data_IF_461480731762
#
_entry.id   IF_461480731762
#
_cell.length_a   1.000
_cell.length_b   1.000
_cell.length_c   1.000
_cell.angle_alpha   90.00
_cell.angle_beta   90.00
_cell.angle_gamma   90.00
#
_symmetry.space_group_name_H-M   'P 1'
#
loop_
_entity.id
_entity.type
_entity.pdbx_description
1 polymer ?
#
# COMPACT_ATOMS: atom_id res chain seq x y z
N UNK A 1 -19.66 12.75 2.03
CA UNK A 1 -18.05 11.96 1.07
C UNK A 1 -18.61 11.23 0.09
N UNK A 2 -18.11 11.34 -1.13
CA UNK A 2 -18.64 10.49 -2.29
C UNK A 2 -17.37 9.24 -2.54
N UNK A 3 -18.12 7.95 -2.60
CA UNK A 3 -17.20 6.98 -2.26
C UNK A 3 -16.31 7.05 -3.75
N UNK A 4 -15.27 6.62 -3.51
CA UNK A 4 -14.56 6.78 -5.37
C UNK A 4 -15.12 5.01 -5.52
N UNK A 5 -14.95 5.17 -7.27
CA UNK A 5 -15.29 3.42 -7.25
C UNK A 5 -13.80 2.49 -7.25
N UNK A 6 -14.12 1.92 -6.04
CA UNK A 6 -12.58 1.36 -5.16
C UNK A 6 -12.89 -0.52 -5.44
N UNK A 7 -11.49 -0.64 -5.83
CA UNK A 7 -10.95 -2.16 -6.28
C UNK A 7 -10.41 -2.42 -4.88
N UNK A 8 -10.65 -3.56 -4.25
CA UNK A 8 -9.82 -4.01 -2.87
C UNK A 8 -8.46 -4.16 -2.80
N UNK A 9 -7.64 -3.77 -2.79
CA UNK A 9 -5.84 -3.59 -2.71
C UNK A 9 -5.63 -5.01 -1.90
N UNK A 10 -4.81 -5.76 -2.59
CA UNK A 10 -4.48 -6.79 -2.30
C UNK A 10 -2.81 -6.79 -2.20
N UNK A 11 -2.36 -7.89 -1.68
CA UNK A 11 -0.74 -7.93 -1.37
C UNK A 11 0.20 -8.21 -2.77
N UNK A 12 -0.55 -8.50 -3.93
CA UNK A 12 -0.42 -8.78 -5.21
C UNK A 12 -0.56 -7.32 -6.02
N UNK A 13 -0.69 -6.38 -5.82
CA UNK A 13 -1.21 -5.23 -6.40
C UNK A 13 0.70 -4.77 -6.36
N UNK A 14 0.74 -4.10 -7.84
CA UNK A 14 2.37 -3.39 -7.84
C UNK A 14 2.15 -1.91 -6.84
N UNK A 15 3.39 -1.86 -6.62
CA UNK A 15 3.15 -0.67 -5.31
C UNK A 15 3.44 1.25 -5.68
N UNK A 16 3.82 0.70 -6.84
CA UNK A 16 4.29 1.79 -7.47
C UNK A 16 2.74 2.50 -8.31
N UNK A 17 2.19 1.28 -8.92
CA UNK A 17 0.25 2.08 -9.41
C UNK A 17 -0.32 1.89 -7.92
N UNK A 18 -0.08 1.50 -6.86
CA UNK A 18 -1.02 1.85 -6.10
C UNK A 18 -0.50 3.34 -5.69
N UNK A 19 0.62 3.71 -5.72
CA UNK A 19 1.06 5.23 -4.79
C UNK A 19 0.42 5.82 -6.02
N UNK A 20 0.47 5.32 -7.55
CA UNK A 20 0.23 6.86 -8.28
C UNK A 20 -1.13 6.78 -8.54
N UNK A 21 -1.95 5.70 -8.31
CA UNK A 21 -3.33 5.88 -8.17
C UNK A 21 -3.90 6.87 -6.65
N UNK A 22 -3.40 6.41 -5.68
CA UNK A 22 -3.62 6.94 -4.47
C UNK A 22 -2.40 7.28 -3.55
N UNK A 23 -2.12 8.81 -4.06
CA UNK A 23 -0.60 9.14 -3.79
C UNK A 23 -0.53 8.96 -2.01
N UNK A 24 -2.16 9.52 -1.43
CA UNK A 24 -2.04 10.37 0.24
C UNK A 24 -1.95 8.70 0.49
N UNK A 25 -2.41 7.19 0.03
CA UNK A 25 -1.47 6.06 0.82
C UNK A 25 0.07 6.02 0.65
N UNK A 26 0.75 6.57 0.44
CA UNK A 26 2.09 6.74 0.96
C UNK A 26 2.18 6.89 2.48
N UNK A 27 1.29 7.53 3.02
CA UNK A 27 1.58 7.74 4.19
C UNK A 27 1.04 6.88 5.15
N UNK A 28 0.16 6.10 4.91
CA UNK A 28 0.03 5.25 5.51
C UNK A 28 1.01 3.73 5.16
N UNK A 29 1.75 3.44 4.26
CA UNK A 29 3.05 2.74 3.62
C UNK A 29 4.32 3.22 4.44
N UNK A 30 4.34 4.48 4.61
CA UNK A 30 5.82 5.13 5.51
C UNK A 30 5.40 4.23 6.57
N UNK A 31 4.03 5.10 7.61
CA UNK A 31 4.13 4.27 9.09
C UNK A 31 4.31 2.68 9.12
N UNK A 32 4.33 1.82 7.92
CA UNK A 32 4.83 0.67 8.20
C UNK A 32 6.20 0.37 7.93
N UNK A 33 6.46 1.26 7.64
CA UNK A 33 8.38 1.48 6.96
C UNK A 33 8.63 1.17 5.84
N UNK A 34 7.41 1.21 4.85
CA UNK A 34 8.03 0.93 3.28
C UNK A 34 8.47 2.53 3.00
N UNK A 35 9.64 3.12 3.15
CA UNK A 35 10.37 4.17 2.83
C UNK A 35 11.08 4.61 1.44
N UNK A 36 11.09 3.51 0.80
CA UNK A 36 10.73 3.25 -0.32
C UNK A 36 9.83 3.51 -1.42
N UNK A 37 8.77 4.17 -1.35
CA UNK A 37 7.79 4.20 -2.49
C UNK A 37 8.31 4.75 -3.42
N UNK A 38 9.44 5.74 -3.79
CA UNK A 38 9.67 6.69 -4.55
C UNK A 38 11.28 5.89 -5.23
N UNK A 39 11.41 4.78 -4.69
CA UNK A 39 12.73 4.09 -5.37
C UNK A 39 12.37 3.80 -6.45
N UNK A 40 13.24 3.97 -7.94
CA UNK A 40 12.62 2.79 -8.62
C UNK A 40 12.53 1.52 -8.96
N UNK A 41 13.27 0.87 -7.62
CA UNK A 41 13.03 -0.62 -7.00
C UNK A 41 11.40 -0.91 -7.17
N UNK A 42 10.83 0.04 -6.40
CA UNK A 42 9.31 0.16 -5.98
C UNK A 42 8.52 -0.38 -7.32
N UNK A 43 8.71 0.29 -8.33
CA UNK A 43 7.99 -0.32 -9.46
C UNK A 43 7.90 -1.58 -10.34
N UNK A 44 8.65 -2.50 -9.53
CA UNK A 44 8.71 -3.94 -9.80
C UNK A 44 8.35 -4.83 -9.19
N UNK A 45 8.15 -4.16 -7.70
CA UNK A 45 7.32 -5.08 -6.65
C UNK A 45 6.05 -5.38 -6.44
N UNK A 46 5.39 -6.03 -5.63
CA UNK A 46 4.46 -6.29 -5.49
C UNK A 46 3.93 -5.44 -3.97
N UNK A 47 3.06 -4.95 -3.48
CA UNK A 47 2.92 -4.38 -1.96
C UNK A 47 3.70 -5.19 -1.00
N UNK A 48 2.70 -6.63 -0.97
CA UNK A 48 3.30 -7.92 -0.19
C UNK A 48 4.93 -8.42 -0.53
N UNK A 49 5.44 -8.47 -1.87
CA UNK A 49 7.12 -8.65 -1.92
C UNK A 49 7.87 -7.60 -0.79
N UNK A 50 7.33 -6.26 -1.47
CA UNK A 50 8.09 -5.12 -0.88
C UNK A 50 8.05 -5.16 0.65
N UNK A 51 7.01 -5.35 1.34
CA UNK A 51 6.73 -5.43 2.49
C UNK A 51 7.94 -6.36 3.25
N UNK A 52 7.79 -7.87 2.69
CA UNK A 52 8.34 -8.85 3.14
C UNK A 52 10.15 -8.44 3.29
N UNK A 53 10.55 -7.86 2.45
CA UNK A 53 12.08 -7.34 1.98
C UNK A 53 12.19 -6.57 3.02
N UNK A 54 10.94 -5.87 3.68
CA UNK A 54 11.38 -5.11 4.75
C UNK A 54 10.88 -5.79 6.21
N UNK A 55 11.15 -7.04 5.89
CA UNK A 55 10.88 -7.74 7.32
C UNK A 55 9.54 -8.43 7.95
N UNK A 56 8.52 -7.50 7.24
CA UNK A 56 7.01 -7.81 7.46
C UNK A 56 6.80 -8.84 7.83
N UNK A 57 5.86 -9.65 8.57
CA UNK A 57 5.53 -10.86 9.05
C UNK A 57 3.65 -10.88 7.87
N UNK A 58 3.20 -11.89 7.61
CA UNK A 58 2.08 -12.27 6.56
C UNK A 58 0.91 -10.82 7.38
N UNK A 59 0.91 -11.59 9.23
CA UNK A 59 -0.32 -10.79 9.62
C UNK A 59 0.13 -9.14 9.93
N UNK A 60 1.49 -8.62 9.71
CA UNK A 60 1.75 -7.36 9.61
C UNK A 60 1.41 -6.57 8.07
N UNK A 61 1.66 -7.47 7.08
CA UNK A 61 1.03 -7.31 5.68
C UNK A 61 -0.75 -7.26 5.38
N UNK A 62 -1.19 -8.43 6.14
CA UNK A 62 -2.86 -7.84 6.34
C UNK A 62 -2.97 -6.85 7.17
N UNK A 63 -2.54 -6.62 7.72
CA UNK A 63 -3.28 -5.24 8.55
C UNK A 63 -3.08 -4.28 7.93
N UNK A 64 -1.40 -3.95 7.50
CA UNK A 64 -1.29 -2.80 6.52
C UNK A 64 -2.22 -2.92 5.32
N UNK A 65 -2.81 -3.89 4.75
CA UNK A 65 -3.55 -4.35 3.64
C UNK A 65 -4.91 -3.18 3.80
N UNK A 66 -5.34 -3.96 5.17
CA UNK A 66 -6.96 -3.47 6.38
C UNK A 66 -6.53 -1.52 5.86
N UNK A 67 -5.71 -0.90 6.55
CA UNK A 67 -5.03 0.02 6.89
C UNK A 67 -5.68 0.68 5.22
N UNK A 68 -4.91 0.54 4.26
CA UNK A 68 -4.66 1.27 3.13
C UNK A 68 -6.20 0.92 2.52
N UNK A 69 -7.00 -0.51 2.38
CA UNK A 69 -8.02 -0.15 2.23
C UNK A 69 -8.94 0.95 2.83
N UNK A 70 -8.97 1.03 4.05
CA UNK A 70 -9.89 1.67 5.30
C UNK A 70 -9.81 3.05 4.07
N UNK A 71 -8.39 3.68 4.31
CA UNK A 71 -7.87 4.95 4.32
C UNK A 71 -8.29 5.44 2.51
N UNK A 72 -8.61 3.85 1.65
CA UNK A 72 -9.03 4.86 -0.29
C UNK A 72 -10.55 4.60 0.00
N UNK A 73 -11.51 3.69 0.99
CA UNK A 73 -12.59 3.94 0.87
C UNK A 73 -13.26 5.00 1.62
N UNK A 74 -12.60 5.70 2.82
CA UNK A 74 -12.58 6.79 3.73
C UNK A 74 -12.63 8.00 3.33
N UNK A 75 -11.23 8.00 3.38
CA UNK A 75 -10.35 9.42 2.71
C UNK A 75 -10.15 9.86 4.41
N UNK A 76 -9.65 9.56 5.11
CA UNK A 76 -9.00 10.08 6.34
C UNK A 76 -7.51 10.78 5.86
#
# INVERSE_FOLDING_TARGET
MKKKPFVKITKDVNLADLVFKYPDVAEVLLDYGLHCVSCIASGFDTLGIGAKMHGMSDSEIDEMMGRVNEFIEYGE
#
